data_IF_689158088561
#
_entry.id   IF_689158088561
#
_cell.length_a   1.000
_cell.length_b   1.000
_cell.length_c   1.000
_cell.angle_alpha   90.00
_cell.angle_beta   90.00
_cell.angle_gamma   90.00
#
_symmetry.space_group_name_H-M   'P 1'
#
loop_
_entity.id
_entity.type
_entity.pdbx_description
1 polymer ?
#
# COMPACT_ATOMS: atom_id res chain seq x y z
N UNK A 1 15.87 -25.30 41.16
CA UNK A 1 16.83 -24.61 40.36
C UNK A 1 16.73 -25.15 39.20
N UNK A 2 16.01 -25.50 38.55
CA UNK A 2 15.51 -26.31 36.90
C UNK A 2 15.25 -25.45 35.83
N UNK A 3 14.34 -24.37 36.10
CA UNK A 3 14.17 -23.05 35.34
C UNK A 3 14.86 -22.63 34.31
N UNK A 4 16.11 -22.35 34.65
CA UNK A 4 16.91 -21.31 34.28
C UNK A 4 17.87 -21.68 33.11
N UNK A 5 18.22 -23.34 33.54
CA UNK A 5 18.71 -24.09 32.59
C UNK A 5 18.21 -24.68 31.16
N UNK A 6 16.54 -24.68 31.61
CA UNK A 6 16.03 -25.22 30.33
C UNK A 6 15.28 -23.61 29.75
N UNK A 7 15.44 -22.61 30.07
CA UNK A 7 15.35 -21.24 29.55
C UNK A 7 16.68 -21.11 28.52
N UNK A 8 17.74 -20.92 29.43
CA UNK A 8 18.94 -20.95 28.44
C UNK A 8 19.11 -22.09 27.32
N UNK A 9 18.90 -23.32 27.68
CA UNK A 9 18.81 -23.95 26.61
C UNK A 9 17.66 -24.28 25.31
N UNK A 10 16.83 -23.17 25.72
CA UNK A 10 15.50 -23.24 24.74
C UNK A 10 16.14 -21.59 24.15
N UNK A 11 16.39 -20.76 24.65
CA UNK A 11 17.23 -19.47 24.20
C UNK A 11 18.60 -20.07 22.78
N UNK A 12 19.28 -21.08 23.41
CA UNK A 12 20.17 -21.55 22.39
C UNK A 12 19.48 -22.35 21.49
N UNK A 13 18.48 -22.93 21.25
CA UNK A 13 17.86 -24.12 20.55
C UNK A 13 17.43 -23.02 19.38
N UNK A 14 16.97 -21.68 19.72
CA UNK A 14 15.98 -20.73 18.98
C UNK A 14 17.71 -19.74 18.15
N UNK A 15 18.38 -19.66 18.66
CA UNK A 15 19.66 -18.96 18.07
C UNK A 15 19.87 -19.53 17.26
N UNK A 16 20.15 -21.14 17.12
CA UNK A 16 20.39 -22.36 15.71
C UNK A 16 19.44 -22.10 14.56
N UNK A 17 17.90 -21.73 14.66
CA UNK A 17 17.48 -21.66 13.97
C UNK A 17 17.81 -20.83 12.32
N UNK A 18 17.93 -21.17 11.39
CA UNK A 18 18.24 -20.53 10.11
C UNK A 18 17.58 -19.29 9.78
N UNK A 19 17.69 -18.08 10.00
CA UNK A 19 15.98 -17.08 9.00
C UNK A 19 16.69 -16.80 7.33
N UNK A 20 15.50 -16.77 7.05
CA UNK A 20 15.60 -16.51 5.80
C UNK A 20 15.55 -15.03 5.85
N UNK A 21 16.80 -14.57 4.41
CA UNK A 21 16.87 -13.36 4.01
C UNK A 21 15.54 -12.69 2.74
N UNK A 22 15.06 -12.04 3.21
CA UNK A 22 14.48 -11.29 2.50
C UNK A 22 14.59 -9.56 1.61
N UNK A 23 13.73 -9.66 1.08
CA UNK A 23 13.83 -8.34 0.38
C UNK A 23 12.55 -7.21 0.45
N UNK A 24 11.82 -6.44 0.81
CA UNK A 24 11.02 -5.69 0.77
C UNK A 24 10.42 -5.79 -0.44
N UNK A 25 9.31 -5.63 -1.23
CA UNK A 25 8.65 -5.97 -2.39
C UNK A 25 8.23 -4.34 -2.66
N UNK A 26 8.10 -3.79 -2.14
CA UNK A 26 7.53 -1.88 -2.41
C UNK A 26 8.70 -1.52 -3.17
N UNK A 27 7.67 -0.56 -4.16
CA UNK A 27 8.85 -0.55 -5.41
C UNK A 27 9.85 0.94 -4.46
N UNK A 28 9.19 1.55 -3.55
CA UNK A 28 10.15 2.63 -3.05
C UNK A 28 10.80 2.45 -1.71
N UNK A 29 11.00 0.89 -1.44
CA UNK A 29 11.20 0.17 -0.35
C UNK A 29 12.69 -0.87 -0.16
N UNK A 30 12.95 -1.53 -1.25
CA UNK A 30 14.02 -2.53 -1.45
C UNK A 30 14.65 -3.41 -0.07
N UNK A 31 14.31 -2.93 1.45
CA UNK A 31 14.43 -3.16 2.99
C UNK A 31 14.69 -4.44 2.43
N UNK A 32 16.66 -4.95 3.62
CA UNK A 32 16.70 -5.93 3.32
C UNK A 32 15.97 -6.46 5.00
N UNK A 33 15.46 -7.51 4.78
CA UNK A 33 15.30 -8.16 6.59
C UNK A 33 14.86 -9.67 6.53
N UNK A 34 14.96 -9.87 7.82
CA UNK A 34 15.12 -11.75 8.31
C UNK A 34 14.27 -12.01 8.99
N UNK A 35 13.27 -13.19 8.54
CA UNK A 35 12.57 -13.89 9.35
C UNK A 35 13.07 -15.63 9.70
N UNK A 36 12.04 -15.92 11.11
CA UNK A 36 12.20 -17.11 11.07
C UNK A 36 11.27 -17.91 10.60
N UNK A 37 11.62 -19.54 10.45
CA UNK A 37 10.89 -20.44 9.42
C UNK A 37 9.42 -20.36 9.48
N UNK A 38 8.94 -19.88 11.04
CA UNK A 38 7.56 -19.67 11.45
C UNK A 38 6.97 -18.49 10.65
N UNK A 39 7.49 -17.45 10.83
CA UNK A 39 7.02 -15.97 9.85
C UNK A 39 7.40 -15.98 8.87
N UNK A 40 8.04 -17.05 7.47
CA UNK A 40 8.32 -16.65 6.16
C UNK A 40 7.31 -17.49 5.59
N UNK A 41 6.51 -17.38 5.75
CA UNK A 41 4.96 -17.74 4.94
C UNK A 41 4.29 -16.87 4.21
N UNK A 42 5.05 -16.51 3.00
CA UNK A 42 5.29 -15.55 2.13
C UNK A 42 4.89 -14.05 2.14
N UNK A 43 5.83 -13.75 3.38
CA UNK A 43 6.05 -12.65 3.75
C UNK A 43 7.05 -12.04 2.99
N UNK A 44 6.53 -10.52 1.72
CA UNK A 44 7.23 -10.02 1.41
C UNK A 44 7.38 -8.64 1.15
N UNK A 45 7.00 -8.20 2.67
CA UNK A 45 6.97 -6.61 3.19
C UNK A 45 7.68 -6.93 4.37
N UNK A 46 8.66 -5.59 4.56
CA UNK A 46 9.07 -5.55 5.95
C UNK A 46 8.22 -5.00 7.01
N UNK A 47 7.11 -4.42 6.81
CA UNK A 47 6.27 -3.74 7.76
C UNK A 47 4.96 -3.71 6.72
N UNK A 48 3.79 -3.65 7.72
CA UNK A 48 2.41 -3.12 7.15
C UNK A 48 2.08 -1.92 6.32
N UNK A 49 2.92 -1.00 6.77
CA UNK A 49 3.17 0.48 5.57
C UNK A 49 3.20 -0.04 4.30
N UNK A 50 4.52 -0.65 4.16
CA UNK A 50 5.14 -0.86 2.87
C UNK A 50 3.59 -2.07 1.88
N UNK A 51 3.44 -3.27 3.15
CA UNK A 51 2.17 -3.86 2.51
C UNK A 51 0.85 -2.90 1.52
N UNK A 52 0.19 -2.09 2.51
CA UNK A 52 -0.64 -1.24 2.20
C UNK A 52 -0.14 -0.23 1.12
N UNK A 53 0.53 0.04 0.91
CA UNK A 53 1.83 1.10 -0.45
C UNK A 53 1.48 0.41 -0.91
N UNK A 54 2.21 -1.26 -1.23
CA UNK A 54 2.46 -1.93 -2.51
C UNK A 54 0.63 -2.38 -3.06
N UNK A 55 -0.18 -2.95 -1.94
CA UNK A 55 -1.65 -3.10 -2.37
C UNK A 55 -2.14 -1.66 -2.67
N UNK A 56 -2.05 -0.33 -2.44
CA UNK A 56 -3.02 0.25 -3.09
C UNK A 56 -2.36 0.88 -4.37
N UNK A 57 -0.84 0.44 -5.21
CA UNK A 57 -0.29 0.74 -6.07
C UNK A 57 -0.92 -0.50 -7.29
N UNK A 58 -1.33 -1.89 -6.69
CA UNK A 58 -1.59 -2.91 -7.31
C UNK A 58 -3.18 -2.70 -7.59
N UNK A 59 -4.06 -2.37 -6.55
CA UNK A 59 -5.61 -1.58 -6.81
C UNK A 59 -5.65 -0.51 -8.18
N UNK A 60 -4.75 0.15 -7.93
CA UNK A 60 -4.53 1.40 -9.30
C UNK A 60 -3.79 0.39 -10.45
N UNK A 61 -3.08 0.29 -10.69
CA UNK A 61 -3.01 -0.82 -11.89
C UNK A 61 -4.13 -1.94 -12.41
N UNK A 62 -4.58 -2.40 -11.54
CA UNK A 62 -5.83 -3.39 -12.11
C UNK A 62 -7.22 -2.07 -12.59
N UNK A 63 -7.15 -1.22 -11.65
CA UNK A 63 -8.36 -0.54 -11.51
C UNK A 63 -8.17 0.11 -13.28
N UNK A 64 -6.95 0.39 -13.94
CA UNK A 64 -6.70 1.61 -15.14
C UNK A 64 -6.52 0.69 -16.12
N UNK A 65 -6.06 -1.03 -15.51
CA UNK A 65 -6.06 -2.35 -17.12
C UNK A 65 -7.78 -2.28 -16.82
N UNK A 66 -8.21 -2.61 -16.03
CA UNK A 66 -9.88 -2.62 -16.26
C UNK A 66 -11.00 -1.33 -16.90
N UNK A 67 -10.46 -0.33 -16.49
CA UNK A 67 -10.90 0.86 -17.38
C UNK A 67 -11.08 0.70 -19.14
N UNK A 68 -9.76 0.79 -19.05
CA UNK A 68 -8.83 0.90 -20.27
C UNK A 68 -10.06 -0.56 -21.10
N UNK A 69 -10.59 -1.98 -20.19
CA UNK A 69 -10.97 -3.02 -21.02
C UNK A 69 -12.80 -2.85 -21.55
N UNK A 70 -12.91 -3.22 -22.65
CA UNK A 70 -14.29 -3.09 -22.74
C UNK A 70 -15.75 -3.59 -21.94
N UNK A 71 -15.39 -4.43 -21.22
CA UNK A 71 -15.95 -4.77 -20.04
C UNK A 71 -16.01 -3.36 -19.09
N UNK A 72 -14.82 -2.99 -18.60
CA UNK A 72 -15.18 -1.85 -18.07
C UNK A 72 -15.81 -0.54 -19.18
N UNK A 73 -15.53 -0.58 -20.39
CA UNK A 73 -16.20 0.79 -20.68
C UNK A 73 -18.11 0.08 -20.87
N UNK A 74 -18.70 -0.71 -21.02
CA UNK A 74 -19.90 -0.93 -20.68
C UNK A 74 -20.30 -0.64 -19.35
N UNK A 75 -19.62 -1.21 -18.32
CA UNK A 75 -19.88 -0.96 -16.83
C UNK A 75 -19.96 0.97 -16.62
N UNK A 76 -19.27 1.85 -17.47
CA UNK A 76 -19.58 2.93 -17.31
C UNK A 76 -20.63 3.40 -18.26
N UNK A 77 -20.54 2.91 -19.39
CA UNK A 77 -21.80 3.40 -20.17
C UNK A 77 -23.20 3.18 -19.28
N UNK A 78 -23.40 1.99 -18.46
CA UNK A 78 -24.41 1.39 -17.51
C UNK A 78 -24.68 2.48 -16.52
N UNK A 79 -23.37 2.80 -16.10
CA UNK A 79 -23.34 3.34 -14.59
C UNK A 79 -24.14 4.87 -15.30
N UNK A 80 -23.66 5.42 -16.25
CA UNK A 80 -24.07 6.47 -16.62
C UNK A 80 -26.03 6.82 -17.16
N UNK A 81 -26.19 5.28 -17.84
CA UNK A 81 -27.90 5.28 -18.08
C UNK A 81 -28.45 5.04 -16.53
N UNK A 82 -28.02 4.65 -15.57
CA UNK A 82 -28.56 4.93 -14.26
C UNK A 82 -28.76 5.74 -13.51
N UNK A 83 -27.52 6.95 -13.48
CA UNK A 83 -27.38 8.16 -13.46
C UNK A 83 -28.32 9.21 -14.03
N UNK A 84 -28.75 9.04 -15.46
CA UNK A 84 -29.39 9.93 -15.89
C UNK A 84 -30.89 9.36 -16.11
N UNK A 85 -31.48 8.19 -15.28
CA UNK A 85 -32.51 7.82 -14.85
C UNK A 85 -32.74 8.13 -13.23
N UNK A 86 -32.02 8.37 -12.76
CA UNK A 86 -32.30 8.88 -11.12
C UNK A 86 -32.10 10.50 -10.81
N UNK A 87 -31.47 10.63 -12.05
CA UNK A 87 -31.57 12.22 -12.39
C UNK A 87 -32.98 12.94 -12.49
N UNK A 88 -33.83 12.04 -13.83
CA UNK A 88 -35.08 12.09 -14.33
C UNK A 88 -35.47 11.66 -13.51
N UNK A 89 -35.92 11.03 -12.86
CA UNK A 89 -36.75 10.41 -11.82
C UNK A 89 -37.16 11.36 -10.43
N UNK A 90 -35.88 12.34 -10.48
CA UNK A 90 -35.47 13.49 -9.68
C UNK A 90 -36.13 14.87 -10.12
N UNK A 91 -36.41 14.79 -10.93
CA UNK A 91 -36.61 16.56 -11.20
C UNK A 91 -38.26 17.04 -10.75
N UNK A 92 -37.97 17.82 -10.05
CA UNK A 92 -39.39 18.43 -9.35
C UNK A 92 -40.18 18.72 -10.50
N UNK A 93 -41.50 18.31 -9.84
CA UNK A 93 -42.51 18.57 -10.73
C UNK A 93 -42.53 20.10 -10.93
N UNK A 94 -42.75 20.53 -12.61
CA UNK A 94 -42.83 22.16 -12.99
C UNK A 94 -43.27 22.90 -11.93
N UNK A 95 -42.34 24.28 -11.64
CA UNK A 95 -43.04 24.62 -11.19
C UNK A 95 -44.68 25.89 -11.52
N UNK A 96 -45.65 25.52 -10.88
CA UNK A 96 -46.86 26.21 -10.74
C UNK A 96 -46.62 27.41 -11.05
N UNK A 97 -47.89 27.87 -11.94
CA UNK A 97 -47.51 29.49 -12.31
C UNK A 97 -47.88 29.95 -11.32
N UNK A 98 -46.33 30.90 -10.88
CA UNK A 98 -46.31 31.71 -9.92
C UNK A 98 -47.02 33.07 -10.56
N UNK A 99 -47.77 34.13 -9.55
CA UNK A 99 -48.35 35.46 -10.56
C UNK A 99 -47.05 36.10 -10.20
N UNK A 100 -47.30 36.79 -11.52
CA UNK A 100 -46.03 37.97 -12.05
C UNK A 100 -45.43 38.77 -10.59
N UNK A 101 -44.55 38.38 -10.79
CA UNK A 101 -43.41 39.49 -9.52
C UNK A 101 -42.41 40.04 -10.38
N UNK A 102 -42.83 41.46 -9.95
CA UNK A 102 -42.17 42.70 -10.36
C UNK A 102 -40.76 42.83 -10.85
N UNK A 103 -40.43 43.22 -11.68
CA UNK A 103 -38.48 42.79 -12.13
C UNK A 103 -37.47 43.28 -10.76
N UNK A 104 -36.86 42.26 -10.83
CA UNK A 104 -35.91 41.82 -10.04
C UNK A 104 -34.58 42.13 -11.16
N UNK A 105 -33.23 43.19 -10.37
CA UNK A 105 -32.67 43.92 -11.05
C UNK A 105 -31.49 42.46 -11.96
N UNK A 106 -30.64 42.86 -12.64
CA UNK A 106 -29.63 41.42 -13.28
C UNK A 106 -28.72 41.30 -12.59
N UNK A 107 -28.99 40.08 -11.86
CA UNK A 107 -27.78 39.60 -11.05
C UNK A 107 -26.59 38.93 -11.86
N UNK A 108 -25.65 39.10 -11.96
CA UNK A 108 -24.10 38.88 -12.77
C UNK A 108 -24.17 37.33 -12.37
N UNK A 109 -24.60 36.79 -13.14
CA UNK A 109 -23.66 34.95 -13.40
C UNK A 109 -21.94 34.74 -13.29
N UNK A 110 -21.50 35.65 -12.13
CA UNK A 110 -20.19 35.16 -12.32
C UNK A 110 -19.92 33.50 -12.11
N UNK A 111 -19.39 32.89 -13.13
CA UNK A 111 -19.27 31.25 -13.07
C UNK A 111 -17.59 31.06 -12.96
N UNK A 112 -17.65 31.49 -11.49
CA UNK A 112 -15.98 30.94 -11.49
C UNK A 112 -15.86 29.35 -10.05
N UNK A 113 -16.01 28.36 -11.16
CA UNK A 113 -15.62 26.90 -11.06
C UNK A 113 -14.25 26.63 -12.00
N UNK A 114 -12.84 27.19 -12.14
CA UNK A 114 -12.06 26.70 -12.95
C UNK A 114 -10.76 27.09 -10.87
N UNK A 115 -11.09 25.82 -10.38
CA UNK A 115 -10.34 25.26 -9.63
C UNK A 115 -9.60 24.36 -10.34
N UNK A 116 -8.32 24.64 -11.44
CA UNK A 116 -7.33 24.03 -11.17
C UNK A 116 -6.83 23.68 -10.48
N UNK A 117 -7.31 22.03 -9.70
CA UNK A 117 -5.87 21.60 -9.03
C UNK A 117 -4.75 21.55 -10.02
N UNK A 118 -3.95 22.42 -10.24
CA UNK A 118 -2.45 21.87 -10.41
C UNK A 118 -2.07 20.14 -9.45
N UNK A 119 -2.15 19.51 -10.02
CA UNK A 119 -1.44 18.15 -9.84
C UNK A 119 -0.22 18.41 -10.29
N UNK A 120 0.63 19.02 -9.00
CA UNK A 120 2.38 18.91 -9.02
C UNK A 120 2.78 17.52 -8.84
N UNK A 121 2.44 16.56 -10.05
CA UNK A 121 3.35 16.06 -10.71
C UNK A 121 4.45 15.74 -10.12
N UNK A 122 5.21 15.84 -8.36
CA UNK A 122 6.64 15.82 -8.02
C UNK A 122 7.45 14.59 -9.35
N UNK A 123 7.95 15.09 -10.21
CA UNK A 123 8.73 13.91 -11.14
C UNK A 123 9.52 14.09 -9.78
N UNK A 124 9.51 12.20 -9.03
CA UNK A 124 10.64 11.72 -8.11
C UNK A 124 11.10 10.91 -9.47
N UNK A 125 12.31 12.08 -9.81
CA UNK A 125 13.23 11.26 -10.66
C UNK A 125 13.59 9.62 -10.15
N UNK A 126 12.95 8.59 -10.77
CA UNK A 126 13.68 7.19 -10.67
C UNK A 126 15.52 7.41 -10.72
N UNK A 127 15.83 7.81 -9.44
CA UNK A 127 17.39 7.11 -9.19
C UNK A 127 17.30 5.91 -9.34
N UNK A 128 17.67 5.74 -10.70
CA UNK A 128 18.72 4.86 -10.70
C UNK A 128 19.26 4.11 -9.59
N UNK A 129 19.43 2.63 -9.42
CA UNK A 129 19.80 1.99 -8.35
C UNK A 129 20.52 2.05 -7.07
N UNK A 130 19.74 3.65 -6.72
CA UNK A 130 20.07 3.87 -5.28
C UNK A 130 19.14 2.78 -3.96
N UNK A 131 19.97 1.70 -4.12
CA UNK A 131 19.89 1.03 -3.02
C UNK A 131 19.37 1.80 -1.71
N UNK A 132 18.26 1.35 -0.89
CA UNK A 132 18.25 2.63 0.62
C UNK A 132 19.21 2.12 1.40
N UNK A 133 19.60 3.58 1.56
CA UNK A 133 20.44 2.92 2.57
C UNK A 133 19.79 2.59 3.98
N UNK A 134 19.79 1.37 4.64
CA UNK A 134 19.92 1.04 5.93
C UNK A 134 18.40 0.89 5.84
N UNK A 135 17.44 0.20 5.70
CA UNK A 135 16.59 -0.82 6.33
C UNK A 135 17.67 -1.61 7.03
N UNK A 136 18.22 -0.91 8.21
CA UNK A 136 19.03 -2.29 9.30
C UNK A 136 18.32 -3.13 9.83
N UNK A 137 18.63 -4.36 9.19
CA UNK A 137 18.54 -5.93 10.13
C UNK A 137 18.96 -5.28 11.22
N UNK A 138 17.64 -5.40 11.88
CA UNK A 138 17.86 -5.15 13.61
C UNK A 138 18.27 -6.64 13.79
N UNK A 139 20.14 -5.77 14.16
CA UNK A 139 20.69 -6.46 14.84
C UNK A 139 21.18 -6.27 16.43
N UNK A 140 20.99 -7.41 17.13
CA UNK A 140 21.28 -7.03 18.56
C UNK A 140 22.49 -6.42 18.83
N UNK A 141 22.69 -5.72 19.91
CA UNK A 141 24.68 -5.40 20.41
C UNK A 141 25.54 -6.95 20.05
N UNK A 142 25.10 -7.96 20.29
CA UNK A 142 25.77 -9.00 19.79
C UNK A 142 26.00 -9.62 18.52
N UNK A 143 25.34 -9.05 17.41
CA UNK A 143 25.43 -8.76 16.17
C UNK A 143 24.28 -9.83 15.81
N UNK A 144 23.22 -10.85 16.54
CA UNK A 144 22.78 -11.61 16.51
C UNK A 144 21.14 -11.28 15.93
N UNK A 145 20.62 -12.22 14.76
CA UNK A 145 19.51 -11.31 14.17
C UNK A 145 18.27 -11.59 14.64
N UNK A 146 17.21 -10.90 14.16
CA UNK A 146 16.05 -10.72 14.77
C UNK A 146 15.21 -10.67 13.89
N UNK A 147 14.19 -11.48 13.85
CA UNK A 147 12.80 -11.50 13.20
C UNK A 147 11.93 -10.51 13.02
N UNK A 148 11.79 -10.09 11.79
CA UNK A 148 10.95 -8.72 11.99
C UNK A 148 9.45 -8.81 12.53
N UNK A 149 9.47 -10.17 12.24
CA UNK A 149 7.64 -10.05 12.74
C UNK A 149 7.49 -10.64 14.56
N UNK A 150 8.41 -11.34 14.76
CA UNK A 150 7.82 -11.96 15.94
C UNK A 150 9.07 -11.31 16.97
N UNK A 151 10.29 -10.64 16.73
CA UNK A 151 11.40 -10.54 17.43
C UNK A 151 12.45 -11.90 17.95
N UNK A 152 11.95 -12.91 17.25
CA UNK A 152 12.96 -13.72 18.09
C UNK A 152 14.34 -13.73 17.14
N UNK A 153 15.21 -14.19 18.42
CA UNK A 153 16.71 -13.94 17.66
C UNK A 153 17.01 -15.13 17.24
N UNK A 154 18.19 -15.17 15.84
CA UNK A 154 18.47 -16.74 15.65
C UNK A 154 19.63 -15.34 14.48
N UNK A 155 20.19 -16.88 13.91
CA UNK A 155 21.92 -16.58 12.90
C UNK A 155 21.06 -16.35 11.27
N UNK A 156 21.69 -16.22 10.49
CA UNK A 156 21.65 -15.84 8.91
C UNK A 156 22.82 -17.20 8.60
N UNK A 157 22.36 -18.29 7.87
CA UNK A 157 23.29 -19.16 7.08
C UNK A 157 23.08 -18.71 6.26
N UNK A 158 24.30 -18.08 5.46
CA UNK A 158 24.93 -17.95 4.10
C UNK A 158 24.64 -19.00 3.99
N UNK A 159 23.92 -19.00 2.38
CA UNK A 159 23.34 -20.58 1.50
C UNK A 159 24.24 -20.57 1.07
N UNK A 160 25.31 -20.18 0.51
CA UNK A 160 27.06 -19.96 -0.08
C UNK A 160 28.23 -20.91 0.50
N UNK A 161 28.32 -21.05 1.92
CA UNK A 161 29.31 -21.54 2.36
C UNK A 161 28.84 -23.10 2.48
N UNK A 162 28.93 -23.63 1.25
CA UNK A 162 29.00 -25.35 1.43
C UNK A 162 29.84 -25.54 2.74
N UNK A 163 29.80 -25.77 3.93
CA UNK A 163 30.64 -26.79 4.66
C UNK A 163 30.82 -27.91 4.42
N UNK A 164 32.08 -28.05 3.55
CA UNK A 164 33.49 -29.19 3.33
C UNK A 164 33.36 -29.59 4.74
#
# INVERSE_FOLDING_TARGET
MSTATETAAMLAHHAAEPFRQRFCRAAACGARFFLCRACDRGQGYCSAVCRTQARAQQLRAARQRHQHSDAGRRDHGDRQRTYRRRLAQRQPAPPLPTPPTPPTPPQENVTDHASAVTATAGKLRASVWAWPAQAQSARTALGALVCRWCGRVGRWLNPFVNTS
#
